data_IF_111144152289
#
_entry.id   IF_111144152289
#
_cell.length_a   1.000
_cell.length_b   1.000
_cell.length_c   1.000
_cell.angle_alpha   90.00
_cell.angle_beta   90.00
_cell.angle_gamma   90.00
#
_symmetry.space_group_name_H-M   'P 1'
#
loop_
_entity.id
_entity.type
_entity.pdbx_description
1 polymer ?
#
# COMPACT_ATOMS: atom_id res chain seq x y z
N UNK A 1 3.53 32.44 -45.90
CA UNK A 1 3.86 34.36 -45.29
C UNK A 1 2.43 34.66 -45.26
N UNK A 2 2.50 34.55 -43.95
CA UNK A 2 1.87 35.98 -42.67
C UNK A 2 2.33 36.28 -41.48
N UNK A 3 2.58 37.45 -41.29
CA UNK A 3 3.71 38.37 -40.35
C UNK A 3 3.49 38.46 -38.70
N UNK A 4 4.64 38.23 -38.64
CA UNK A 4 4.81 38.83 -36.96
C UNK A 4 3.65 39.67 -36.36
N UNK A 5 3.73 39.18 -34.78
CA UNK A 5 3.07 40.07 -33.92
C UNK A 5 3.74 39.69 -32.27
N UNK A 6 4.89 40.22 -32.13
CA UNK A 6 5.14 40.44 -31.48
C UNK A 6 4.67 41.79 -30.15
N UNK A 7 4.15 40.91 -29.21
CA UNK A 7 3.70 42.39 -28.56
C UNK A 7 4.38 41.94 -26.72
N UNK A 8 5.12 42.92 -26.89
CA UNK A 8 6.04 43.08 -25.13
C UNK A 8 4.96 43.98 -24.18
N UNK A 9 4.73 43.52 -23.17
CA UNK A 9 4.12 44.54 -21.72
C UNK A 9 5.22 44.23 -20.75
N UNK A 10 5.79 45.36 -20.71
CA UNK A 10 7.01 45.93 -19.44
C UNK A 10 6.29 46.07 -18.37
N UNK A 11 6.50 45.67 -17.21
CA UNK A 11 6.58 46.25 -16.11
C UNK A 11 5.56 47.39 -15.28
N UNK A 12 5.08 46.83 -14.02
CA UNK A 12 4.93 47.78 -12.49
C UNK A 12 4.79 46.86 -11.23
N UNK A 13 5.45 46.28 -10.76
CA UNK A 13 6.06 46.61 -9.50
C UNK A 13 5.25 46.33 -8.21
N UNK A 14 5.05 45.59 -7.56
CA UNK A 14 4.25 45.82 -6.59
C UNK A 14 5.25 44.85 -5.14
N UNK A 15 5.55 45.36 -4.02
CA UNK A 15 6.27 45.40 -3.00
C UNK A 15 6.00 43.74 -2.92
N UNK A 16 6.61 42.97 -2.31
CA UNK A 16 6.42 42.19 -0.75
C UNK A 16 7.74 42.22 -0.26
N UNK A 17 8.41 43.17 -0.02
CA UNK A 17 9.04 43.07 1.28
C UNK A 17 8.51 41.97 2.58
N UNK A 18 9.08 40.71 2.82
CA UNK A 18 9.39 40.26 3.92
C UNK A 18 9.96 39.37 4.70
N UNK A 19 10.99 40.08 5.25
CA UNK A 19 12.18 40.07 5.99
C UNK A 19 11.87 38.66 6.72
N UNK A 20 12.64 37.72 6.59
CA UNK A 20 12.24 36.21 7.62
C UNK A 20 13.73 36.93 8.80
N UNK A 21 13.30 37.31 9.81
CA UNK A 21 13.95 37.42 11.14
C UNK A 21 14.64 35.91 11.45
N UNK A 22 16.00 35.57 11.40
CA UNK A 22 16.32 34.87 12.25
C UNK A 22 16.66 35.19 13.29
N UNK A 23 16.53 34.63 14.30
CA UNK A 23 16.55 34.22 15.77
C UNK A 23 18.00 33.47 15.93
N UNK A 24 19.28 34.07 15.78
CA UNK A 24 20.00 33.50 16.67
C UNK A 24 20.44 33.94 17.88
N UNK A 25 20.75 33.14 18.45
CA UNK A 25 21.08 33.39 19.99
C UNK A 25 21.83 32.04 20.62
N UNK A 26 23.39 32.48 20.69
CA UNK A 26 24.47 32.13 21.02
C UNK A 26 24.62 33.08 22.35
N UNK A 27 25.22 32.87 23.31
CA UNK A 27 25.80 32.16 24.20
C UNK A 27 25.75 32.25 25.69
N UNK A 28 26.23 31.56 26.43
CA UNK A 28 27.06 30.13 27.37
C UNK A 28 27.08 29.43 28.50
N UNK A 29 27.79 28.81 28.84
CA UNK A 29 27.50 27.72 29.58
C UNK A 29 27.75 28.06 31.45
N UNK A 30 26.94 27.42 32.05
CA UNK A 30 27.20 27.09 33.72
C UNK A 30 27.11 25.78 33.81
N UNK A 31 27.78 25.51 34.43
CA UNK A 31 28.39 24.08 35.33
C UNK A 31 27.67 23.99 36.50
N UNK A 32 27.51 22.83 37.66
CA UNK A 32 27.03 22.28 38.54
C UNK A 32 27.02 22.69 39.51
N UNK A 33 26.03 23.12 40.77
CA UNK A 33 26.25 23.20 41.72
C UNK A 33 24.98 23.12 42.67
N UNK A 34 25.00 22.19 43.67
CA UNK A 34 24.54 21.75 44.33
C UNK A 34 23.89 22.17 45.46
N UNK A 35 22.34 21.66 45.61
CA UNK A 35 21.61 22.68 46.80
C UNK A 35 20.53 21.65 47.34
N UNK A 36 21.35 21.16 48.90
CA UNK A 36 20.64 20.47 49.49
C UNK A 36 19.65 21.55 50.25
N UNK A 37 18.32 20.86 50.36
CA UNK A 37 17.34 21.48 51.36
C UNK A 37 17.00 19.77 51.90
N UNK A 38 16.25 20.35 53.15
CA UNK A 38 15.93 19.18 54.40
C UNK A 38 15.01 18.33 54.37
N UNK A 39 15.17 17.18 54.62
CA UNK A 39 13.93 16.45 54.88
C UNK A 39 12.73 17.12 56.33
N UNK A 40 11.57 17.08 55.53
CA UNK A 40 10.42 16.86 56.42
C UNK A 40 9.43 15.79 55.93
N UNK A 41 9.06 15.72 57.19
CA UNK A 41 8.38 13.71 57.29
C UNK A 41 7.10 13.50 56.73
N UNK A 42 6.44 13.00 55.99
CA UNK A 42 5.35 12.08 56.28
C UNK A 42 3.80 13.21 56.35
N UNK A 43 3.52 12.79 55.00
CA UNK A 43 1.78 12.57 54.78
C UNK A 43 1.64 11.83 53.31
N UNK A 44 1.79 10.51 53.10
CA UNK A 44 1.34 9.62 52.22
C UNK A 44 0.20 10.10 51.38
N UNK A 45 -0.06 10.38 50.19
CA UNK A 45 -1.26 10.32 49.40
C UNK A 45 -1.56 9.21 49.29
N UNK A 46 -2.96 8.54 49.49
CA UNK A 46 -3.30 7.51 49.16
C UNK A 46 -2.71 7.10 47.85
N UNK A 47 -2.04 5.47 47.83
CA UNK A 47 -1.58 5.00 46.40
C UNK A 47 -3.15 5.14 45.24
N UNK A 48 -2.42 5.36 44.10
CA UNK A 48 -3.40 5.03 42.47
C UNK A 48 -3.89 3.74 42.94
N UNK A 49 -4.55 3.01 43.16
CA UNK A 49 -4.87 1.35 43.06
C UNK A 49 -4.31 0.73 41.95
N UNK A 50 -3.36 -0.26 41.99
CA UNK A 50 -2.55 -0.58 40.89
C UNK A 50 -3.30 -1.82 39.90
N UNK A 51 -5.14 -1.07 40.07
CA UNK A 51 -5.88 -2.41 39.53
C UNK A 51 -6.50 -1.93 37.68
N UNK A 52 -5.27 -0.95 37.51
CA UNK A 52 -5.85 -0.75 36.17
C UNK A 52 -5.07 -1.44 35.39
N UNK A 53 -5.19 -2.65 35.09
CA UNK A 53 -4.44 -4.22 34.17
C UNK A 53 -4.98 -3.38 33.08
N UNK A 54 -4.36 -2.45 32.24
CA UNK A 54 -4.87 -2.53 30.97
C UNK A 54 -4.96 -3.89 29.93
N UNK A 55 -6.22 -4.28 29.53
CA UNK A 55 -6.61 -5.32 29.14
C UNK A 55 -5.73 -5.61 27.98
N UNK A 56 -4.58 -6.61 27.63
CA UNK A 56 -3.60 -6.65 26.22
C UNK A 56 -4.80 -6.76 24.98
N UNK A 57 -3.88 -5.44 24.55
CA UNK A 57 -4.58 -5.16 23.50
C UNK A 57 -4.73 -6.22 22.79
N UNK A 58 -6.12 -6.79 21.66
CA UNK A 58 -6.10 -7.87 20.94
C UNK A 58 -4.90 -7.87 19.70
N UNK A 59 -4.35 -8.89 20.17
CA UNK A 59 -3.30 -9.17 18.80
C UNK A 59 -3.82 -9.98 17.81
N UNK A 60 -4.40 -9.31 16.93
CA UNK A 60 -4.92 -9.63 15.83
C UNK A 60 -5.76 -8.02 15.29
N UNK A 61 -6.10 -8.54 13.90
CA UNK A 61 -6.67 -6.82 13.02
C UNK A 61 -7.93 -7.01 13.65
N UNK A 62 -7.65 -5.36 13.65
CA UNK A 62 -9.03 -4.40 15.01
C UNK A 62 -10.45 -4.47 13.50
N UNK A 63 -12.00 -4.39 14.53
CA UNK A 63 -12.91 -3.99 13.70
C UNK A 63 -12.65 -2.62 13.35
N UNK A 64 -12.92 -2.36 12.13
CA UNK A 64 -13.53 -0.90 11.76
C UNK A 64 -15.15 -0.41 12.09
N UNK A 65 -15.30 0.60 12.73
CA UNK A 65 -16.35 1.50 12.61
C UNK A 65 -17.09 1.39 11.70
N UNK A 66 -16.56 2.10 10.71
CA UNK A 66 -16.68 2.75 9.17
C UNK A 66 -16.56 1.48 8.06
N UNK A 67 -17.29 1.60 7.26
CA UNK A 67 -17.44 0.85 6.28
C UNK A 67 -16.03 1.22 5.39
N UNK A 68 -15.36 0.61 4.59
CA UNK A 68 -14.58 1.17 3.69
C UNK A 68 -15.20 1.82 2.71
N UNK A 69 -14.00 2.77 2.30
CA UNK A 69 -15.01 3.69 1.30
C UNK A 69 -14.01 3.84 0.41
N UNK A 70 -13.25 3.70 -0.07
CA UNK A 70 -12.32 3.06 -1.16
C UNK A 70 -11.57 2.15 -1.36
N UNK A 71 -11.00 1.58 -2.62
CA UNK A 71 -10.68 -0.01 -2.73
C UNK A 71 -9.25 0.16 -1.58
N UNK A 72 -8.32 1.31 -1.53
CA UNK A 72 -7.27 1.82 -1.15
C UNK A 72 -7.36 1.94 0.51
N UNK A 73 -8.49 1.45 1.00
CA UNK A 73 -8.51 0.90 2.54
C UNK A 73 -8.36 -0.25 2.76
N UNK A 74 -9.15 -1.45 1.77
CA UNK A 74 -8.26 -2.26 1.67
C UNK A 74 -6.90 -3.11 2.00
N UNK A 75 -6.24 -2.17 1.51
CA UNK A 75 -4.54 -2.28 2.41
C UNK A 75 -4.76 -2.63 4.10
N UNK A 76 -5.66 -2.26 4.51
CA UNK A 76 -5.52 -2.11 6.00
C UNK A 76 -6.02 -3.78 6.23
N UNK A 77 -6.47 -4.18 5.57
CA UNK A 77 -7.12 -5.99 5.77
C UNK A 77 -5.73 -6.53 5.00
N UNK A 78 -4.92 -6.38 4.00
CA UNK A 78 -3.79 -6.76 3.62
C UNK A 78 -2.61 -6.69 4.49
N UNK A 79 -2.23 -5.82 5.48
CA UNK A 79 -1.40 -5.21 6.40
C UNK A 79 -1.64 -6.22 7.67
N UNK A 80 -2.98 -6.66 8.23
CA UNK A 80 -4.00 -7.17 8.79
C UNK A 80 -3.54 -6.21 10.56
N UNK A 81 -4.29 -4.62 9.85
CA UNK A 81 -4.56 -3.60 11.06
C UNK A 81 -6.18 -3.99 11.07
N UNK A 82 -6.70 -3.55 10.09
CA UNK A 82 -8.14 -3.56 10.29
C UNK A 82 -8.98 -4.36 9.36
N UNK A 83 -10.16 -4.83 9.67
CA UNK A 83 -11.24 -5.61 8.85
C UNK A 83 -12.45 -4.49 8.81
N UNK A 84 -13.39 -4.89 7.97
CA UNK A 84 -14.42 -3.86 7.53
C UNK A 84 -15.92 -5.03 7.65
N UNK A 85 -16.44 -4.89 8.63
CA UNK A 85 -17.39 -6.35 9.53
C UNK A 85 -18.54 -5.84 8.45
N UNK A 86 -18.89 -4.67 7.91
CA UNK A 86 -19.75 -3.52 6.91
C UNK A 86 -19.63 -4.07 5.67
N UNK A 87 -18.76 -4.90 5.38
CA UNK A 87 -18.66 -5.31 4.17
C UNK A 87 -19.44 -6.56 3.54
N UNK A 88 -19.70 -7.37 2.34
CA UNK A 88 -20.60 -8.39 2.15
C UNK A 88 -19.73 -9.37 2.86
N UNK A 89 -20.20 -10.48 3.80
CA UNK A 89 -19.36 -11.79 3.86
C UNK A 89 -18.99 -12.48 3.22
N UNK A 90 -18.21 -13.38 2.71
CA UNK A 90 -18.01 -14.65 1.74
C UNK A 90 -18.52 -15.90 2.15
N UNK A 91 -20.31 -15.79 1.77
CA UNK A 91 -20.84 -16.41 2.15
C UNK A 91 -21.79 -16.46 1.05
N UNK A 92 -22.65 -17.69 1.09
CA UNK A 92 -23.95 -18.46 0.35
C UNK A 92 -23.45 -18.87 -0.91
N UNK A 93 -23.71 -18.89 -2.41
CA UNK A 93 -23.44 -19.12 -3.78
C UNK A 93 -22.66 -18.93 -4.63
N UNK A 94 -21.32 -19.20 -4.88
CA UNK A 94 -20.14 -18.54 -5.80
C UNK A 94 -21.18 -18.06 -6.87
N UNK A 95 -20.49 -16.70 -7.48
CA UNK A 95 -18.97 -15.84 -7.54
C UNK A 95 -18.97 -15.04 -6.39
N UNK A 96 -18.04 -15.30 -5.77
CA UNK A 96 -17.44 -14.43 -4.28
C UNK A 96 -16.54 -13.16 -5.07
N UNK A 97 -17.12 -11.76 -4.67
CA UNK A 97 -16.23 -11.01 -5.31
C UNK A 97 -14.88 -10.41 -4.56
N UNK A 98 -13.29 -10.47 -5.42
CA UNK A 98 -12.51 -10.47 -5.19
C UNK A 98 -11.99 -8.90 -5.68
N UNK A 99 -11.20 -8.49 -4.84
CA UNK A 99 -10.43 -7.04 -5.36
C UNK A 99 -8.66 -7.26 -5.31
N UNK A 100 -8.12 -7.78 -6.48
CA UNK A 100 -6.72 -7.37 -5.83
C UNK A 100 -5.57 -6.59 -6.20
N UNK A 101 -4.89 -6.25 -5.22
CA UNK A 101 -3.86 -5.18 -4.59
C UNK A 101 -2.52 -6.14 -5.20
N UNK A 102 -1.87 -5.29 -5.76
CA UNK A 102 -0.41 -5.53 -6.14
C UNK A 102 0.26 -4.21 -5.25
N UNK A 103 1.89 -5.42 -4.93
CA UNK A 103 2.29 -4.06 -3.72
C UNK A 103 4.11 -4.86 -4.05
N UNK A 104 4.97 -3.97 -4.00
CA UNK A 104 6.48 -3.74 -4.54
C UNK A 104 7.35 -4.47 -3.53
N UNK A 105 6.30 -4.60 -1.65
CA UNK A 105 7.19 -4.52 -1.28
C UNK A 105 6.16 -5.18 0.06
N UNK A 106 6.65 -5.94 1.21
CA UNK A 106 5.49 -6.47 2.23
C UNK A 106 5.02 -5.26 3.10
N UNK A 107 4.05 -4.77 3.14
CA UNK A 107 3.60 -3.71 4.27
C UNK A 107 3.16 -2.39 3.41
N UNK A 108 4.19 -2.39 1.78
CA UNK A 108 4.12 -1.24 1.17
C UNK A 108 2.23 -0.34 0.73
N UNK A 109 2.23 0.25 0.13
CA UNK A 109 1.24 0.88 -0.86
C UNK A 109 0.96 -0.27 -1.55
N UNK A 110 -0.34 -0.99 -1.95
CA UNK A 110 -0.54 -1.43 -2.27
C UNK A 110 -1.73 -0.77 -3.57
N UNK A 111 -1.51 -1.04 -4.90
CA UNK A 111 -2.39 -0.53 -5.74
C UNK A 111 -3.34 -1.73 -6.48
N UNK A 112 -4.73 -1.63 -6.21
CA UNK A 112 -5.28 -2.53 -7.36
C UNK A 112 -4.67 -3.08 -8.79
N UNK A 113 -4.93 -4.24 -9.17
CA UNK A 113 -4.89 -4.72 -10.28
C UNK A 113 -6.42 -5.14 -11.22
N UNK A 114 -6.35 -4.06 -12.08
CA UNK A 114 -7.95 -4.01 -12.89
C UNK A 114 -7.97 -4.86 -14.39
N UNK A 115 -6.64 -5.77 -14.88
CA UNK A 115 -5.98 -6.42 -15.95
C UNK A 115 -5.99 -7.56 -15.80
N UNK A 116 -5.91 -8.45 -14.80
CA UNK A 116 -5.67 -9.53 -14.40
C UNK A 116 -6.59 -10.94 -15.09
N UNK A 117 -7.73 -10.32 -15.27
CA UNK A 117 -9.28 -11.06 -15.04
C UNK A 117 -9.25 -11.44 -16.71
N UNK A 118 -8.20 -10.86 -17.49
CA UNK A 118 -9.14 -11.03 -19.22
C UNK A 118 -9.59 -11.86 -19.80
N UNK A 119 -8.69 -12.93 -18.98
CA UNK A 119 -8.48 -14.79 -20.15
C UNK A 119 -10.54 -15.29 -19.43
N UNK A 120 -11.00 -14.02 -18.08
CA UNK A 120 -12.02 -15.14 -17.71
C UNK A 120 -13.38 -14.43 -18.73
N UNK A 121 -12.73 -13.10 -19.35
CA UNK A 121 -13.76 -12.30 -20.22
C UNK A 121 -14.04 -11.12 -20.19
N UNK A 122 -14.30 -10.23 -20.97
CA UNK A 122 -14.54 -8.94 -20.89
C UNK A 122 -15.89 -8.12 -20.28
N UNK A 123 -16.83 -8.85 -19.87
CA UNK A 123 -18.42 -8.52 -19.16
C UNK A 123 -17.87 -7.98 -18.17
N UNK A 124 -19.34 -6.64 -17.74
CA UNK A 124 -19.47 -5.98 -16.64
C UNK A 124 -19.86 -6.94 -15.80
N UNK A 125 -19.77 -8.36 -15.69
CA UNK A 125 -20.27 -9.31 -14.78
C UNK A 125 -18.92 -9.91 -14.23
N UNK A 126 -17.95 -10.29 -15.24
CA UNK A 126 -17.02 -10.75 -15.15
C UNK A 126 -16.06 -9.51 -14.24
N UNK A 127 -15.89 -8.28 -14.74
CA UNK A 127 -15.55 -7.31 -14.09
C UNK A 127 -15.81 -6.65 -12.79
N UNK A 128 -17.26 -7.19 -11.86
CA UNK A 128 -17.56 -7.40 -11.08
C UNK A 128 -17.12 -8.28 -10.40
N UNK A 129 -16.49 -9.62 -10.86
CA UNK A 129 -16.17 -10.56 -9.81
C UNK A 129 -14.81 -10.64 -9.67
N UNK A 130 -14.09 -10.38 -10.04
CA UNK A 130 -12.51 -10.53 -10.32
C UNK A 130 -11.77 -9.24 -10.56
N UNK A 131 -12.84 -7.91 -10.66
CA UNK A 131 -11.97 -6.84 -10.45
C UNK A 131 -13.23 -5.84 -9.62
N UNK A 132 -13.53 -6.41 -8.70
CA UNK A 132 -14.44 -5.52 -8.46
C UNK A 132 -13.90 -3.91 -7.60
N UNK A 133 -14.45 -2.75 -8.23
CA UNK A 133 -13.87 -1.80 -8.00
C UNK A 133 -14.45 -0.93 -6.82
N UNK A 134 -16.02 -1.16 -6.73
CA UNK A 134 -16.81 -0.87 -5.50
C UNK A 134 -16.56 -1.53 -4.06
N UNK A 135 -15.83 -1.07 -3.40
CA UNK A 135 -15.56 -1.66 -1.96
C UNK A 135 -16.54 -2.29 -1.04
N UNK A 136 -17.50 -1.50 -1.02
CA UNK A 136 -19.11 -2.11 -0.23
C UNK A 136 -19.15 -3.82 -1.73
N UNK A 137 -19.07 -3.67 -2.46
CA UNK A 137 -18.95 -4.85 -2.73
C UNK A 137 -18.27 -6.18 -2.55
N UNK A 138 -17.34 -5.93 -2.14
CA UNK A 138 -15.77 -6.83 -2.17
C UNK A 138 -16.38 -8.05 -1.04
N UNK A 139 -16.37 -9.10 -1.29
CA UNK A 139 -16.55 -10.14 -0.47
C UNK A 139 -14.70 -10.41 0.16
N UNK A 140 -13.66 -10.44 -0.99
CA UNK A 140 -12.68 -10.68 -0.53
C UNK A 140 -11.25 -9.68 -1.05
N UNK A 141 -10.45 -9.95 -0.83
CA UNK A 141 -8.82 -8.65 -1.08
C UNK A 141 -7.65 -9.89 -1.36
N UNK A 142 -7.46 -10.63 -2.27
CA UNK A 142 -6.29 -10.52 -2.88
C UNK A 142 -4.96 -9.95 -2.78
N UNK A 143 -4.27 -10.15 -1.54
CA UNK A 143 -2.91 -9.34 -1.33
C UNK A 143 -1.36 -9.99 -1.96
N UNK A 144 -1.16 -9.38 -3.12
CA UNK A 144 0.17 -9.93 -3.69
C UNK A 144 1.16 -9.24 -3.35
N UNK A 145 2.32 -9.15 -2.71
CA UNK A 145 3.55 -8.68 -2.50
C UNK A 145 4.82 -9.11 -2.78
N UNK A 146 5.58 -8.74 -3.69
CA UNK A 146 7.26 -9.16 -4.11
C UNK A 146 7.86 -9.28 -2.57
N UNK A 147 8.03 -10.34 -2.39
CA UNK A 147 8.82 -10.83 -1.05
C UNK A 147 10.23 -11.33 -1.22
N UNK A 148 10.66 -11.38 -2.37
CA UNK A 148 12.16 -12.05 -2.93
C UNK A 148 12.73 -11.34 -4.25
N UNK A 149 13.80 -11.24 -4.61
CA UNK A 149 14.41 -10.43 -5.76
C UNK A 149 15.30 -12.01 -5.88
N UNK A 150 15.61 -12.46 -7.20
CA UNK A 150 16.52 -13.69 -7.22
C UNK A 150 17.20 -12.97 -8.43
N UNK A 151 17.61 -13.98 -9.53
CA UNK A 151 19.32 -14.23 -10.56
C UNK A 151 18.19 -13.14 -11.82
N UNK A 152 19.02 -12.75 -12.21
CA UNK A 152 18.93 -12.32 -13.88
C UNK A 152 18.30 -13.03 -14.48
N UNK A 153 17.32 -12.43 -15.33
CA UNK A 153 16.66 -13.48 -16.63
C UNK A 153 17.46 -13.15 -18.23
N UNK A 154 17.16 -12.02 -17.83
CA UNK A 154 17.76 -11.14 -19.27
C UNK A 154 17.76 -9.82 -19.14
N UNK A 155 18.04 -9.13 -19.93
CA UNK A 155 18.28 -7.56 -20.32
C UNK A 155 16.94 -7.24 -21.11
N UNK A 156 16.69 -6.29 -20.96
CA UNK A 156 15.38 -5.61 -21.75
C UNK A 156 15.60 -4.01 -22.46
N UNK A 157 15.86 -4.51 -23.70
CA UNK A 157 15.74 -3.02 -24.67
C UNK A 157 14.84 -2.35 -24.93
N UNK A 158 14.49 -0.73 -24.55
CA UNK A 158 13.22 0.37 -24.45
C UNK A 158 14.12 1.43 -25.42
N UNK A 159 13.36 1.41 -26.81
CA UNK A 159 13.52 2.79 -27.73
C UNK A 159 13.14 4.10 -27.06
N UNK A 160 12.08 3.93 -26.57
CA UNK A 160 11.45 5.36 -26.25
C UNK A 160 11.09 5.51 -25.16
N UNK A 161 10.95 6.76 -24.22
CA UNK A 161 11.27 8.04 -25.54
C UNK A 161 12.76 8.22 -25.80
N UNK A 162 13.68 7.68 -24.66
CA UNK A 162 15.09 7.01 -25.23
C UNK A 162 15.89 5.68 -25.00
N UNK A 163 16.62 5.44 -25.85
CA UNK A 163 17.05 3.96 -25.30
C UNK A 163 17.43 3.83 -24.34
N UNK A 164 16.95 2.83 -23.63
CA UNK A 164 17.58 2.18 -22.22
C UNK A 164 17.20 0.73 -22.33
N UNK A 165 18.38 0.39 -21.36
CA UNK A 165 18.34 -1.25 -21.06
C UNK A 165 18.54 -1.83 -19.14
N UNK A 166 17.05 -2.15 -19.22
CA UNK A 166 16.68 -2.98 -17.48
C UNK A 166 17.32 -4.09 -17.63
N UNK A 167 17.17 -4.32 -16.27
CA UNK A 167 17.71 -6.15 -15.81
C UNK A 167 16.11 -6.47 -15.64
N UNK A 168 16.09 -7.64 -16.23
CA UNK A 168 14.74 -8.41 -16.05
C UNK A 168 15.39 -9.40 -14.50
N UNK A 169 14.71 -9.27 -13.52
CA UNK A 169 15.21 -10.14 -12.35
C UNK A 169 13.67 -11.20 -11.75
N UNK A 170 14.17 -12.25 -11.67
CA UNK A 170 13.57 -13.44 -10.71
C UNK A 170 12.58 -12.65 -9.83
N UNK A 171 11.55 -13.15 -9.50
CA UNK A 171 10.63 -12.33 -7.92
C UNK A 171 10.29 -13.61 -7.39
N UNK A 172 9.91 -13.47 -6.26
CA UNK A 172 9.12 -14.08 -5.79
C UNK A 172 8.10 -13.35 -4.85
N UNK A 173 6.56 -13.75 -5.10
CA UNK A 173 5.61 -13.18 -4.29
C UNK A 173 4.80 -14.07 -3.06
N UNK A 174 3.85 -13.50 -2.09
CA UNK A 174 3.35 -13.98 -1.44
C UNK A 174 2.05 -13.72 -1.66
N UNK A 175 0.87 -14.63 -2.24
CA UNK A 175 -0.61 -14.13 -2.26
C UNK A 175 -1.35 -14.31 -1.10
N UNK A 176 -2.12 -13.46 -0.67
CA UNK A 176 -2.66 -13.90 0.91
C UNK A 176 -3.95 -13.48 0.43
N UNK A 177 -4.94 -14.14 0.80
CA UNK A 177 -6.86 -13.56 0.61
C UNK A 177 -7.23 -13.66 1.83
N UNK A 178 -7.81 -12.69 2.33
CA UNK A 178 -8.50 -12.13 2.99
C UNK A 178 -10.18 -12.31 2.78
N UNK A 179 -11.08 -12.91 3.41
CA UNK A 179 -12.27 -11.89 3.73
C UNK A 179 -12.57 -10.97 4.20
N UNK A 180 -12.96 -9.75 3.43
CA UNK A 180 -12.71 -8.33 4.00
C UNK A 180 -13.74 -7.67 5.56
N UNK A 181 -15.27 -8.36 5.07
CA UNK A 181 -15.70 -8.90 6.27
C UNK A 181 -15.33 -9.11 7.77
N UNK A 182 -14.44 -9.98 8.18
CA UNK A 182 -13.83 -10.66 9.12
C UNK A 182 -12.35 -10.31 9.20
N UNK A 183 -12.24 -10.29 8.32
CA UNK A 183 -10.39 -10.49 8.55
C UNK A 183 -9.91 -11.80 8.39
N UNK A 184 -10.26 -12.74 8.37
CA UNK A 184 -9.84 -14.10 8.74
C UNK A 184 -9.46 -14.17 6.86
N UNK A 185 -8.13 -15.12 7.56
CA UNK A 185 -6.96 -15.32 6.15
C UNK A 185 -7.83 -17.03 5.27
N UNK A 186 -7.79 -16.69 4.08
CA UNK A 186 -8.54 -17.37 3.58
C UNK A 186 -7.55 -18.68 2.73
N UNK A 187 -6.32 -17.83 1.96
CA UNK A 187 -4.99 -18.36 1.46
C UNK A 187 -3.85 -17.65 1.46
N UNK A 188 -2.59 -18.30 1.91
CA UNK A 188 -1.74 -18.01 1.94
C UNK A 188 -0.94 -19.04 0.62
N UNK A 189 0.08 -18.44 0.12
CA UNK A 189 0.57 -19.15 -1.06
C UNK A 189 1.53 -18.07 -1.80
N UNK A 190 2.83 -18.50 -1.70
CA UNK A 190 3.97 -18.18 -2.27
C UNK A 190 4.01 -18.61 -3.84
N UNK A 191 3.99 -17.50 -4.76
CA UNK A 191 4.01 -17.95 -6.23
C UNK A 191 5.13 -17.17 -6.77
N UNK A 192 5.98 -18.28 -7.98
CA UNK A 192 6.65 -17.37 -8.79
C UNK A 192 6.80 -16.48 -9.67
N UNK A 193 6.99 -15.23 -10.18
CA UNK A 193 7.16 -14.30 -10.89
C UNK A 193 7.43 -15.18 -12.13
N UNK A 194 6.50 -15.75 -12.95
CA UNK A 194 6.22 -16.35 -13.68
C UNK A 194 6.46 -15.94 -15.43
N UNK A 195 6.11 -14.54 -15.37
CA UNK A 195 6.12 -14.01 -16.55
C UNK A 195 7.51 -13.01 -16.91
N UNK A 196 8.02 -13.75 -17.48
CA UNK A 196 9.65 -13.69 -18.07
C UNK A 196 10.05 -12.84 -18.94
N UNK A 197 8.65 -12.43 -19.60
CA UNK A 197 8.71 -11.31 -20.85
C UNK A 197 9.57 -9.60 -20.63
N UNK A 198 9.95 -9.10 -21.62
CA UNK A 198 9.93 -8.12 -21.60
C UNK A 198 8.91 -7.53 -21.92
N UNK A 199 8.28 -6.46 -20.72
CA UNK A 199 6.97 -5.87 -20.54
C UNK A 199 7.04 -4.56 -21.46
N UNK A 200 5.81 -4.57 -22.31
CA UNK A 200 5.52 -3.31 -23.14
C UNK A 200 6.41 -2.14 -23.00
N UNK A 201 5.40 -1.83 -21.66
CA UNK A 201 5.99 -0.45 -21.02
C UNK A 201 5.92 -0.33 -19.70
N UNK A 202 6.90 0.21 -19.20
CA UNK A 202 7.49 -0.05 -17.77
C UNK A 202 7.33 1.43 -16.99
N UNK A 203 7.23 1.70 -15.46
CA UNK A 203 7.48 2.56 -14.57
C UNK A 203 9.19 2.62 -14.26
N UNK A 204 10.17 2.51 -14.63
CA UNK A 204 11.48 2.88 -14.46
C UNK A 204 11.54 4.01 -12.62
N UNK A 205 11.97 2.64 -11.93
CA UNK A 205 12.64 3.38 -10.59
C UNK A 205 14.34 3.57 -10.84
N UNK A 206 15.01 4.26 -9.96
CA UNK A 206 16.19 4.53 -9.80
C UNK A 206 17.23 3.45 -9.86
N UNK A 207 16.61 2.30 -9.76
CA UNK A 207 17.55 1.11 -9.44
C UNK A 207 17.68 0.41 -11.36
N UNK A 208 17.01 0.76 -12.16
CA UNK A 208 16.80 -0.12 -13.58
C UNK A 208 16.63 -1.49 -13.49
N UNK A 209 15.70 -1.50 -12.93
CA UNK A 209 15.17 -3.13 -12.27
C UNK A 209 13.62 -3.07 -12.43
N UNK A 210 13.71 -4.30 -13.44
CA UNK A 210 12.68 -4.78 -13.26
C UNK A 210 12.33 -6.30 -12.85
N UNK A 211 11.04 -6.76 -12.39
CA UNK A 211 10.65 -7.96 -11.78
C UNK A 211 9.98 -8.92 -12.57
N UNK A 212 9.97 -10.26 -12.69
CA UNK A 212 9.05 -11.22 -13.22
C UNK A 212 8.38 -11.60 -12.58
N UNK A 213 6.96 -10.98 -13.08
CA UNK A 213 5.76 -10.64 -12.35
C UNK A 213 5.15 -12.20 -12.34
N UNK A 214 3.94 -12.00 -11.15
CA UNK A 214 3.22 -13.07 -11.14
C UNK A 214 2.19 -13.21 -12.94
N UNK A 215 1.81 -13.95 -13.71
CA UNK A 215 1.19 -14.17 -14.47
C UNK A 215 -0.12 -13.61 -14.39
N UNK A 216 -1.41 -13.06 -15.24
CA UNK A 216 -2.46 -13.98 -15.15
C UNK A 216 -3.32 -15.20 -14.71
N UNK A 217 -2.75 -16.05 -15.40
CA UNK A 217 -3.50 -17.48 -15.60
C UNK A 217 -2.75 -17.81 -14.36
N UNK A 218 -1.64 -17.93 -13.64
CA UNK A 218 -1.29 -18.07 -12.30
C UNK A 218 -2.28 -17.81 -11.21
N UNK A 219 -2.85 -16.35 -11.03
CA UNK A 219 -3.23 -15.48 -10.32
C UNK A 219 -4.66 -16.23 -10.31
N UNK A 220 -5.21 -16.25 -12.07
CA UNK A 220 -6.84 -17.14 -11.62
C UNK A 220 -6.95 -18.24 -11.01
N UNK A 221 -5.77 -18.70 -11.59
CA UNK A 221 -5.38 -20.52 -11.07
C UNK A 221 -5.87 -20.67 -9.31
N UNK A 222 -4.70 -19.39 -8.76
CA UNK A 222 -4.70 -19.30 -7.78
C UNK A 222 -5.62 -18.91 -6.90
N UNK A 223 -7.17 -18.13 -7.49
CA UNK A 223 -8.18 -17.31 -7.17
C UNK A 223 -9.45 -18.16 -7.13
N UNK A 224 -9.74 -19.35 -8.22
CA UNK A 224 -10.59 -19.71 -8.91
C UNK A 224 -11.41 -20.55 -8.06
N UNK A 225 -11.06 -21.32 -7.37
CA UNK A 225 -11.97 -22.04 -6.20
C UNK A 225 -12.33 -21.11 -5.04
N UNK A 226 -11.31 -19.92 -5.18
CA UNK A 226 -12.07 -18.96 -3.54
C UNK A 226 -13.10 -18.22 -4.30
N UNK A 227 -13.03 -17.50 -5.69
CA UNK A 227 -14.16 -16.94 -6.32
C UNK A 227 -15.41 -17.91 -6.99
N UNK A 228 -15.23 -18.92 -7.54
CA UNK A 228 -16.01 -19.66 -8.49
C UNK A 228 -16.62 -20.84 -7.55
N UNK A 229 -15.65 -20.97 -6.24
CA UNK A 229 -16.75 -22.55 -5.29
C UNK A 229 -17.02 -22.36 -4.08
#
# INVERSE_FOLDING_TARGET
>A
MVTLGVLLLLACTGLVGGAFLLRAGADDPAEPVPATWPSTTTGSPPAPDPTGSAEPAPQGPQASDFAAAEITDLNNVCDGVLYYPQSPKRAGKAPHPVALLIGDTPGGQRRQDNGYYYDEGLSKQVERIWAAEDPKTVQMVACLDRVSTGATIRKCRYDDPKPDTLTLLKATYRLRVHEVATGRRLLDKTLGGDDQACPYVVLVGADKKIYAEVSDRSLLAALRNLVKR
#
